data_IF_430929141258
#
_entry.id   IF_430929141258
#
_cell.length_a   1.000
_cell.length_b   1.000
_cell.length_c   1.000
_cell.angle_alpha   90.00
_cell.angle_beta   90.00
_cell.angle_gamma   90.00
#
_symmetry.space_group_name_H-M   'P 1'
#
loop_
_entity.id
_entity.type
_entity.pdbx_description
1 polymer ?
#
# COMPACT_ATOMS: atom_id res chain seq x y z
N UNK A 1 -2.40 12.61 -28.19
CA UNK A 1 -2.97 12.66 -27.28
C UNK A 1 -3.70 13.73 -27.02
N UNK A 2 -5.23 13.51 -26.74
CA UNK A 2 -6.22 14.81 -27.35
C UNK A 2 -6.61 15.35 -25.62
N UNK A 3 -7.15 16.81 -25.92
CA UNK A 3 -7.15 17.08 -24.33
C UNK A 3 -7.49 16.31 -23.35
N UNK A 4 -8.88 15.19 -23.61
CA UNK A 4 -9.31 14.57 -22.70
C UNK A 4 -8.49 13.43 -22.31
N UNK A 5 -7.93 12.70 -23.66
CA UNK A 5 -6.98 11.94 -23.15
C UNK A 5 -6.06 12.31 -21.95
N UNK A 6 -5.75 13.48 -21.91
CA UNK A 6 -4.74 14.56 -21.11
C UNK A 6 -4.96 14.74 -19.86
N UNK A 7 -6.15 14.79 -19.70
CA UNK A 7 -7.44 15.38 -18.56
C UNK A 7 -7.78 13.55 -17.47
N UNK A 8 -7.70 12.46 -18.79
CA UNK A 8 -8.06 11.54 -18.16
C UNK A 8 -7.32 10.93 -17.38
N UNK A 9 -5.91 10.37 -18.15
CA UNK A 9 -4.30 10.83 -17.38
C UNK A 9 -3.97 10.98 -16.40
N UNK A 10 -4.04 12.07 -16.20
CA UNK A 10 -4.08 13.31 -15.04
C UNK A 10 -4.74 13.28 -14.17
N UNK A 11 -6.04 12.80 -14.09
CA UNK A 11 -6.96 12.77 -13.03
C UNK A 11 -7.58 11.43 -12.81
N UNK A 12 -7.65 10.56 -13.64
CA UNK A 12 -8.38 9.58 -13.04
C UNK A 12 -7.81 8.08 -13.43
N UNK A 13 -7.31 8.02 -15.06
CA UNK A 13 -6.62 7.03 -15.11
C UNK A 13 -4.92 6.92 -15.29
N UNK A 14 -4.61 7.38 -13.77
CA UNK A 14 -3.90 6.73 -13.80
C UNK A 14 -2.85 5.51 -13.89
N UNK A 15 -3.68 4.24 -14.04
CA UNK A 15 -3.59 2.69 -14.22
C UNK A 15 -3.28 2.73 -15.69
N UNK A 16 -3.89 4.07 -16.71
CA UNK A 16 -3.43 3.66 -17.86
C UNK A 16 -4.63 2.57 -18.85
N UNK A 17 -5.22 2.54 -18.08
CA UNK A 17 -6.28 1.04 -18.50
C UNK A 17 -7.02 1.28 -19.64
N UNK A 18 -7.00 0.27 -20.46
CA UNK A 18 -7.57 0.36 -22.30
C UNK A 18 -6.38 0.86 -23.03
N UNK A 19 -5.01 0.96 -22.25
CA UNK A 19 -4.05 1.35 -23.61
C UNK A 19 -2.96 0.54 -23.47
N UNK A 20 -2.12 0.78 -24.88
CA UNK A 20 -0.84 0.23 -24.16
C UNK A 20 -0.14 0.05 -23.73
N UNK A 21 -0.21 1.26 -22.65
CA UNK A 21 1.18 1.32 -21.52
C UNK A 21 0.26 1.28 -20.05
N UNK A 22 -0.81 0.35 -20.03
CA UNK A 22 -1.64 -0.52 -19.24
C UNK A 22 -0.43 -0.90 -17.69
N UNK A 23 -0.99 -0.34 -16.35
CA UNK A 23 0.06 -1.43 -15.70
C UNK A 23 -0.17 -2.84 -15.34
N UNK A 24 1.02 -3.40 -15.01
CA UNK A 24 1.04 -4.86 -14.82
C UNK A 24 0.12 -5.30 -13.68
N UNK A 25 -0.59 -6.37 -13.43
CA UNK A 25 -0.97 -7.00 -12.42
C UNK A 25 -2.49 -6.37 -11.95
N UNK A 26 -3.20 -5.82 -12.97
CA UNK A 26 -4.37 -5.10 -12.35
C UNK A 26 -5.32 -6.07 -12.05
N UNK A 27 -5.74 -5.65 -10.85
CA UNK A 27 -7.10 -6.93 -10.24
C UNK A 27 -7.83 -7.08 -10.83
N UNK A 28 -8.37 -8.32 -11.42
CA UNK A 28 -9.82 -8.57 -11.82
C UNK A 28 -11.22 -8.81 -11.13
N UNK A 29 -12.33 -8.24 -11.65
CA UNK A 29 -13.64 -8.46 -11.19
C UNK A 29 -13.83 -9.61 -10.52
N UNK A 30 -13.56 -10.46 -11.21
CA UNK A 30 -13.45 -11.93 -10.94
C UNK A 30 -12.53 -12.65 -11.51
N UNK A 31 -11.51 -13.27 -10.31
CA UNK A 31 -10.71 -14.33 -10.37
C UNK A 31 -11.27 -15.39 -11.49
N UNK A 32 -12.07 -15.90 -11.20
CA UNK A 32 -12.16 -17.43 -11.95
C UNK A 32 -13.09 -17.23 -13.67
N UNK A 33 -13.16 -15.75 -13.50
CA UNK A 33 -13.76 -15.51 -15.20
C UNK A 33 -13.18 -13.91 -15.59
N UNK A 34 -11.42 -13.80 -15.66
CA UNK A 34 -11.17 -12.81 -15.83
C UNK A 34 -11.93 -11.77 -17.34
N UNK A 35 -12.61 -12.04 -17.76
CA UNK A 35 -13.26 -11.53 -18.58
C UNK A 35 -14.57 -10.53 -18.20
N UNK A 36 -15.41 -11.43 -17.08
CA UNK A 36 -15.84 -10.63 -16.70
C UNK A 36 -16.15 -9.45 -16.12
N UNK A 37 -16.94 -8.72 -16.84
CA UNK A 37 -17.67 -6.97 -16.27
C UNK A 37 -18.78 -7.08 -15.50
N UNK A 38 -18.84 -6.42 -14.77
CA UNK A 38 -20.16 -6.20 -14.09
C UNK A 38 -21.30 -5.41 -14.76
N UNK A 39 -22.33 -5.84 -14.89
CA UNK A 39 -23.34 -4.41 -15.65
C UNK A 39 -23.42 -3.30 -14.54
N UNK A 40 -23.42 -2.13 -15.11
CA UNK A 40 -23.85 -0.77 -14.51
C UNK A 40 -24.32 -1.16 -13.62
N UNK A 41 -25.67 -1.11 -13.03
CA UNK A 41 -26.23 -1.30 -12.06
C UNK A 41 -25.76 -1.67 -11.15
N UNK A 42 -25.00 -3.22 -11.46
CA UNK A 42 -24.25 -4.42 -10.20
C UNK A 42 -23.08 -3.29 -9.72
N UNK A 43 -22.70 -2.76 -10.73
CA UNK A 43 -21.10 -2.38 -10.04
C UNK A 43 -21.85 -1.12 -9.26
N UNK A 44 -22.49 -0.19 -9.63
CA UNK A 44 -23.12 0.66 -8.69
C UNK A 44 -23.58 0.52 -6.94
N UNK A 45 -24.19 -0.24 -7.35
CA UNK A 45 -24.79 -1.12 -5.75
C UNK A 45 -23.85 -1.63 -5.78
N UNK A 46 -22.76 -2.55 -5.80
CA UNK A 46 -21.22 -2.71 -4.87
C UNK A 46 -20.54 -1.99 -4.02
N UNK A 47 -20.42 -0.62 -5.75
CA UNK A 47 -19.57 0.50 -5.20
C UNK A 47 -20.49 1.25 -4.21
N UNK A 48 -21.41 1.49 -3.85
CA UNK A 48 -22.03 2.08 -2.98
C UNK A 48 -22.11 1.67 -1.68
N UNK A 49 -22.43 0.23 -1.40
CA UNK A 49 -22.22 -0.67 -0.45
C UNK A 49 -21.06 -0.77 0.51
N UNK A 50 -19.80 -0.46 -0.61
CA UNK A 50 -18.55 -0.08 -0.05
C UNK A 50 -18.17 0.88 0.28
N UNK A 51 -18.64 1.90 0.08
CA UNK A 51 -18.89 3.43 0.44
C UNK A 51 -19.26 3.47 1.65
N UNK A 52 -20.67 2.93 1.97
CA UNK A 52 -20.71 2.32 4.12
C UNK A 52 -20.41 1.66 4.73
N UNK A 53 -19.61 0.58 4.16
CA UNK A 53 -19.42 0.02 4.96
C UNK A 53 -17.51 -0.53 4.88
N UNK A 54 -16.97 0.92 4.03
CA UNK A 54 -15.20 1.30 4.14
C UNK A 54 -15.77 2.40 5.24
N UNK A 55 -16.39 2.86 5.39
CA UNK A 55 -16.50 4.34 5.96
C UNK A 55 -16.90 3.62 7.70
N UNK A 56 -18.26 3.04 7.72
CA UNK A 56 -18.53 2.52 9.33
C UNK A 56 -17.29 1.50 9.42
N UNK A 57 -16.59 0.91 9.11
CA UNK A 57 -15.26 0.30 9.60
C UNK A 57 -13.62 1.57 9.58
N UNK A 58 -13.95 1.56 8.61
CA UNK A 58 -13.11 2.59 8.93
C UNK A 58 -13.60 3.86 10.07
N UNK A 59 -14.41 4.23 10.72
CA UNK A 59 -14.87 5.17 11.92
C UNK A 59 -14.73 4.11 12.86
N UNK A 60 -14.98 3.19 12.89
CA UNK A 60 -14.78 2.07 13.74
C UNK A 60 -13.40 1.87 14.34
N UNK A 61 -12.41 1.75 13.43
CA UNK A 61 -11.02 1.47 13.43
C UNK A 61 -10.58 2.53 14.01
N UNK A 62 -10.72 4.01 13.94
CA UNK A 62 -10.07 5.26 13.75
C UNK A 62 -10.83 6.31 15.49
N UNK A 63 -11.97 5.77 15.85
CA UNK A 63 -12.38 6.12 16.50
C UNK A 63 -11.79 5.80 18.18
N UNK A 64 -11.37 5.03 18.13
CA UNK A 64 -10.36 4.51 19.75
C UNK A 64 -9.73 5.47 19.96
N UNK A 65 -9.53 4.74 21.31
CA UNK A 65 -8.32 6.13 22.30
C UNK A 65 -7.07 6.09 21.60
N UNK A 66 -6.13 6.73 21.80
CA UNK A 66 -4.83 7.31 21.20
C UNK A 66 -4.22 6.34 22.54
N UNK A 67 -3.20 4.99 22.04
CA UNK A 67 -2.64 4.40 22.65
C UNK A 67 -1.60 5.40 23.71
N UNK A 68 -0.79 4.54 24.93
CA UNK A 68 0.25 5.30 25.66
C UNK A 68 1.21 5.78 24.63
N UNK A 69 1.82 7.09 24.59
CA UNK A 69 2.40 7.72 23.96
C UNK A 69 4.13 6.88 23.54
N UNK A 70 4.54 6.38 25.19
CA UNK A 70 5.45 5.74 25.16
C UNK A 70 5.65 4.32 24.68
N UNK A 71 4.38 3.94 24.44
CA UNK A 71 4.63 3.01 23.30
C UNK A 71 4.94 2.66 22.10
N UNK A 72 4.87 4.17 21.21
CA UNK A 72 5.23 4.35 19.99
C UNK A 72 6.24 5.95 19.35
N UNK A 73 6.94 5.77 20.96
CA UNK A 73 8.29 6.74 21.06
C UNK A 73 9.42 6.49 19.94
N UNK A 74 10.18 7.22 19.68
CA UNK A 74 11.09 7.25 18.36
C UNK A 74 12.45 6.02 18.53
N UNK A 75 12.63 5.97 19.99
CA UNK A 75 13.60 5.15 20.33
C UNK A 75 13.07 3.60 20.12
N UNK A 76 11.56 3.28 20.32
CA UNK A 76 10.95 2.23 20.36
C UNK A 76 10.34 1.67 18.13
N UNK A 77 11.17 3.05 17.42
CA UNK A 77 11.20 2.95 15.95
C UNK A 77 12.24 1.18 15.74
N UNK A 78 13.71 2.01 16.37
CA UNK A 78 14.40 0.94 16.48
C UNK A 78 14.75 -0.19 16.80
N UNK A 79 14.41 -1.92 16.15
CA UNK A 79 14.39 -2.81 16.34
C UNK A 79 15.15 -3.63 17.36
N UNK A 80 16.33 -3.36 16.22
CA UNK A 80 17.74 -4.48 16.03
C UNK A 80 18.24 -3.62 16.98
N UNK A 81 18.26 -2.14 17.29
CA UNK A 81 19.70 -1.73 17.94
C UNK A 81 19.50 -1.93 19.61
N UNK A 82 18.29 -2.49 19.98
CA UNK A 82 17.61 -2.51 21.60
C UNK A 82 16.84 -3.76 21.57
N UNK A 83 17.74 -5.09 21.13
CA UNK A 83 17.34 -6.41 21.47
C UNK A 83 16.97 -6.75 22.71
N UNK A 84 18.00 -6.14 23.74
CA UNK A 84 17.78 -6.48 25.52
C UNK A 84 17.06 -5.93 25.94
N UNK A 85 15.83 -4.90 25.42
CA UNK A 85 14.94 -3.82 25.99
C UNK A 85 13.35 -4.62 25.21
N UNK A 86 13.92 -4.94 23.65
CA UNK A 86 12.30 -5.59 23.52
C UNK A 86 11.28 -6.55 24.48
N UNK A 87 10.65 -6.18 24.73
CA UNK A 87 9.56 -7.10 25.19
C UNK A 87 8.36 -7.77 24.54
N UNK A 88 7.75 -8.53 24.68
CA UNK A 88 6.54 -9.13 23.88
C UNK A 88 5.57 -8.09 23.84
N UNK A 89 5.32 -7.45 25.02
CA UNK A 89 4.04 -6.35 24.72
C UNK A 89 4.51 -5.66 23.79
N UNK A 90 5.78 -4.98 23.70
CA UNK A 90 5.99 -4.32 22.10
C UNK A 90 6.20 -4.71 20.71
N UNK A 91 6.21 -6.34 20.70
CA UNK A 91 6.57 -7.06 19.24
C UNK A 91 4.89 -7.48 19.17
N UNK A 92 4.07 -7.48 20.08
CA UNK A 92 2.48 -7.79 19.88
C UNK A 92 2.24 -6.21 19.55
N UNK A 93 2.47 -4.95 20.72
CA UNK A 93 2.01 -3.41 19.59
C UNK A 93 2.31 -3.18 18.21
N UNK A 94 3.52 -3.57 17.85
CA UNK A 94 4.19 -3.30 16.42
C UNK A 94 3.27 -4.03 15.75
N UNK A 95 2.88 -5.26 15.71
CA UNK A 95 2.51 -6.11 14.61
C UNK A 95 0.83 -5.92 14.80
N UNK A 96 0.20 -5.50 15.44
CA UNK A 96 -1.24 -4.86 16.01
C UNK A 96 -0.96 -3.91 15.26
N UNK A 97 -0.64 -2.64 15.42
CA UNK A 97 -0.45 -1.24 14.72
C UNK A 97 -0.28 -1.35 13.64
N UNK A 98 0.76 -2.22 13.17
CA UNK A 98 1.18 -2.59 11.88
C UNK A 98 -0.70 -2.91 11.20
N UNK A 99 -0.91 -3.79 11.63
CA UNK A 99 -2.46 -4.39 11.19
C UNK A 99 -2.82 -3.46 10.66
N UNK A 100 -3.80 -2.99 11.80
CA UNK A 100 -4.49 -1.13 12.50
C UNK A 100 -4.03 -0.22 11.17
N UNK A 101 -2.98 0.42 11.21
CA UNK A 101 -2.81 1.11 10.31
C UNK A 101 -2.47 0.39 8.48
N UNK A 102 -2.55 -0.18 7.98
CA UNK A 102 -3.28 -0.97 6.66
C UNK A 102 -4.23 -1.22 6.41
N UNK A 103 -5.28 -1.48 7.80
CA UNK A 103 -6.61 -1.90 7.55
C UNK A 103 -6.92 -0.73 7.10
N UNK A 104 -7.10 -0.15 8.44
CA UNK A 104 -7.50 2.03 7.87
C UNK A 104 -6.84 2.55 6.92
N UNK A 105 -5.80 2.27 6.18
CA UNK A 105 -5.26 2.81 4.66
C UNK A 105 -6.30 2.33 4.22
N UNK A 106 -6.44 0.85 3.63
CA UNK A 106 -6.78 0.17 2.81
C UNK A 106 -8.75 0.48 2.75
N UNK A 107 -9.26 0.87 3.81
CA UNK A 107 -10.69 0.97 3.80
C UNK A 107 -10.54 2.69 3.75
N UNK A 108 -9.75 3.39 3.44
CA UNK A 108 -10.54 4.84 3.15
C UNK A 108 -10.04 4.84 1.98
N UNK A 109 -9.01 3.83 1.23
CA UNK A 109 -9.00 3.95 -0.17
C UNK A 109 -9.82 3.01 -1.15
N UNK A 110 -10.37 2.32 0.26
CA UNK A 110 -11.72 1.70 -0.84
C UNK A 110 -12.96 2.74 -0.54
N UNK A 111 -12.92 3.82 0.19
CA UNK A 111 -13.89 4.32 0.06
C UNK A 111 -13.68 5.67 -0.87
N UNK A 112 -12.47 6.00 -0.78
CA UNK A 112 -12.44 7.14 -1.79
C UNK A 112 -12.59 6.89 -3.06
N UNK A 113 -11.80 5.68 -3.53
CA UNK A 113 -12.19 5.29 -4.91
C UNK A 113 -13.57 4.61 -5.13
N UNK A 114 -14.35 3.83 -4.56
CA UNK A 114 -15.82 4.01 -4.44
C UNK A 114 -16.58 4.91 -4.81
N UNK A 115 -16.32 6.81 -3.90
CA UNK A 115 -17.03 7.60 -4.01
C UNK A 115 -16.73 8.34 -5.82
N UNK A 116 -15.34 8.09 -6.36
CA UNK A 116 -15.13 8.55 -7.61
C UNK A 116 -15.91 7.29 -8.30
N UNK A 117 -15.43 6.11 -8.39
CA UNK A 117 -16.10 5.56 -8.94
C UNK A 117 -18.07 5.55 -9.17
N UNK A 118 -18.63 5.69 -8.33
CA UNK A 118 -19.95 5.90 -8.43
C UNK A 118 -19.79 7.07 -9.31
N UNK A 119 -19.44 8.12 -8.91
CA UNK A 119 -19.37 9.36 -9.78
C UNK A 119 -19.07 9.63 -11.65
N UNK A 120 -18.35 9.09 -11.61
CA UNK A 120 -17.70 8.47 -13.36
C UNK A 120 -18.55 7.71 -13.53
N UNK A 121 -18.98 6.56 -12.96
CA UNK A 121 -19.74 5.28 -13.88
C UNK A 121 -21.08 6.02 -13.36
N UNK A 122 -21.47 6.69 -12.56
CA UNK A 122 -23.29 6.93 -12.36
C UNK A 122 -23.40 8.17 -13.23
N UNK A 123 -22.15 9.05 -13.68
CA UNK A 123 -22.38 10.10 -15.04
C UNK A 123 -22.92 9.56 -15.77
N UNK A 124 -22.39 8.36 -16.09
CA UNK A 124 -21.85 7.76 -17.44
C UNK A 124 -20.88 8.11 -18.40
N UNK A 125 -19.44 8.91 -18.30
CA UNK A 125 -18.23 9.28 -18.58
C UNK A 125 -17.62 8.24 -18.53
N UNK A 126 -17.68 7.33 -17.99
CA UNK A 126 -16.58 6.11 -17.53
C UNK A 126 -17.74 4.62 -17.69
N UNK A 127 -17.52 3.64 -17.88
CA UNK A 127 -18.12 2.27 -18.15
C UNK A 127 -17.20 1.44 -16.84
N UNK A 128 -17.71 0.42 -16.06
CA UNK A 128 -17.46 0.13 -15.07
C UNK A 128 -16.33 -0.83 -15.23
N UNK A 129 -16.06 -1.38 -16.52
CA UNK A 129 -14.45 -2.40 -17.44
C UNK A 129 -13.44 -0.82 -16.85
N UNK A 130 -13.27 0.72 -17.01
CA UNK A 130 -12.49 1.46 -16.51
C UNK A 130 -12.59 1.40 -15.50
N UNK A 131 -13.01 0.96 -14.37
CA UNK A 131 -12.71 1.09 -12.79
C UNK A 131 -12.47 -0.01 -12.24
N UNK A 132 -11.65 -0.72 -12.61
CA UNK A 132 -11.24 -2.74 -11.96
C UNK A 132 -10.95 -2.22 -10.51
N UNK A 133 -11.02 -3.09 -9.99
CA UNK A 133 -10.37 -2.99 -8.19
C UNK A 133 -9.54 -2.48 -8.26
N UNK A 134 -9.12 -1.27 -7.04
CA UNK A 134 -7.96 -1.14 -6.52
C UNK A 134 -6.93 -1.74 -6.11
N UNK A 135 -7.38 -2.47 -4.99
CA UNK A 135 -5.83 -3.62 -4.46
C UNK A 135 -6.74 -5.16 -5.36
N UNK A 136 -5.59 -5.65 -5.35
CA UNK A 136 -5.57 -7.05 -5.37
C UNK A 136 -5.97 -8.01 -4.26
N UNK A 137 -5.81 -9.29 -4.80
CA UNK A 137 -6.51 -10.26 -3.73
C UNK A 137 -5.45 -10.88 -2.59
N UNK A 138 -5.81 -10.73 -1.11
CA UNK A 138 -5.00 -11.10 -0.20
C UNK A 138 -4.25 -12.08 -0.08
N UNK A 139 -4.82 -13.13 -0.80
CA UNK A 139 -3.99 -14.51 -1.42
C UNK A 139 -3.07 -14.38 -1.57
N UNK A 140 -2.77 -13.01 -2.59
CA UNK A 140 -1.55 -12.66 -3.11
C UNK A 140 0.07 -12.15 -2.38
N UNK A 141 -0.18 -11.84 -1.12
CA UNK A 141 0.37 -10.98 -0.07
C UNK A 141 1.05 -12.22 1.21
N UNK A 142 1.81 -13.20 0.37
CA UNK A 142 3.10 -13.89 0.85
C UNK A 142 4.37 -13.71 0.08
N UNK A 143 4.33 -12.50 -0.42
CA UNK A 143 5.56 -11.89 -0.97
C UNK A 143 5.60 -10.30 -0.80
N UNK A 144 6.70 -9.54 -0.72
CA UNK A 144 6.95 -8.10 0.00
C UNK A 144 6.66 -7.69 -1.73
N UNK A 145 7.44 -8.20 -2.45
CA UNK A 145 7.08 -8.54 -3.79
C UNK A 145 5.67 -8.34 -4.58
N UNK A 146 4.63 -9.42 -4.21
CA UNK A 146 3.43 -9.30 -4.72
C UNK A 146 2.66 -8.03 -3.80
N UNK A 147 2.71 -8.07 -2.41
CA UNK A 147 2.25 -6.82 -1.70
C UNK A 147 2.44 -5.89 -2.21
N UNK A 148 3.43 -5.10 -2.94
CA UNK A 148 3.53 -4.03 -4.28
C UNK A 148 2.99 -3.77 -5.26
N UNK A 149 3.64 -4.99 -5.75
CA UNK A 149 3.33 -5.38 -7.21
C UNK A 149 2.16 -5.63 -7.37
N UNK A 150 1.19 -6.55 -6.40
CA UNK A 150 -0.51 -6.86 -6.96
C UNK A 150 -1.24 -6.54 -6.36
N UNK A 151 -0.98 -6.48 -5.11
CA UNK A 151 -2.13 -6.06 -3.99
C UNK A 151 -2.46 -4.45 -3.68
N UNK A 152 -1.06 -3.88 -3.07
CA UNK A 152 -1.52 -2.57 -2.58
C UNK A 152 -0.99 -1.81 -3.76
N UNK A 153 -2.06 -0.06 -3.67
CA UNK A 153 -2.12 0.91 -4.30
C UNK A 153 -1.35 1.34 -5.92
N UNK A 154 -2.15 0.21 -6.47
CA UNK A 154 -2.04 0.14 -7.57
C UNK A 154 -1.91 1.56 -8.90
N UNK A 155 -2.52 2.19 -8.08
CA UNK A 155 -2.56 3.78 -8.84
C UNK A 155 -1.84 4.65 -9.00
N UNK A 156 -0.67 4.23 -8.33
CA UNK A 156 0.69 4.96 -8.30
C UNK A 156 2.03 4.22 -9.12
N UNK A 157 1.65 2.72 -9.55
CA UNK A 157 2.45 2.47 -10.19
C UNK A 157 3.32 2.76 -11.50
N UNK A 158 2.36 3.32 -12.31
CA UNK A 158 2.81 3.81 -14.19
C UNK A 158 3.78 5.64 -13.65
N UNK A 159 2.86 5.98 -12.96
CA UNK A 159 3.75 7.83 -12.67
C UNK A 159 5.44 7.01 -11.81
N UNK A 160 5.17 6.57 -11.14
CA UNK A 160 6.87 6.03 -10.01
C UNK A 160 7.15 4.89 -11.21
N UNK A 161 6.96 3.73 -11.62
CA UNK A 161 7.33 3.53 -12.81
C UNK A 161 8.07 3.88 -13.60
N UNK A 162 7.57 4.50 -14.12
CA UNK A 162 7.62 5.57 -15.73
C UNK A 162 8.72 6.19 -15.25
N UNK A 163 8.67 7.60 -14.34
CA UNK A 163 10.13 7.98 -13.59
C UNK A 163 10.97 7.32 -13.51
N UNK A 164 10.91 6.18 -12.74
CA UNK A 164 12.20 5.30 -12.05
C UNK A 164 12.98 4.90 -13.13
N UNK A 165 11.78 4.68 -14.06
CA UNK A 165 12.89 3.89 -15.48
C UNK A 165 13.74 5.10 -16.41
N UNK A 166 13.30 6.46 -16.20
CA UNK A 166 14.13 7.27 -16.71
C UNK A 166 15.32 8.01 -15.77
N UNK A 167 14.77 8.01 -14.92
CA UNK A 167 16.44 8.02 -14.07
C UNK A 167 16.91 6.65 -14.11
N UNK A 168 16.96 5.82 -14.16
CA UNK A 168 17.79 4.28 -14.24
C UNK A 168 18.49 4.64 -15.08
N UNK A 169 17.87 5.24 -17.07
CA UNK A 169 18.30 5.11 -17.56
C UNK A 169 19.35 6.66 -17.98
N UNK A 170 19.50 7.19 -16.98
CA UNK A 170 19.96 8.19 -16.89
C UNK A 170 21.31 8.34 -15.61
N UNK A 171 21.25 7.35 -14.62
CA UNK A 171 22.22 6.96 -13.82
C UNK A 171 23.02 5.57 -14.30
N UNK A 172 22.60 4.95 -14.90
CA UNK A 172 23.09 3.74 -15.49
C UNK A 172 23.80 3.40 -16.79
N UNK A 173 24.76 3.44 -17.19
CA UNK A 173 25.32 3.43 -18.30
C UNK A 173 24.75 2.08 -19.08
N UNK A 174 25.15 2.55 -20.67
CA UNK A 174 24.46 1.58 -21.91
C UNK A 174 24.70 0.01 -21.05
N UNK A 175 25.78 -0.46 -20.87
CA UNK A 175 25.69 -1.65 -20.71
C UNK A 175 25.08 -2.48 -19.27
N UNK A 176 24.90 -1.39 -18.49
CA UNK A 176 23.92 -2.16 -17.03
C UNK A 176 22.28 -1.95 -17.34
N UNK A 177 21.77 -1.52 -18.89
CA UNK A 177 20.33 -1.09 -19.03
C UNK A 177 19.51 -2.37 -19.14
N UNK A 178 20.17 -3.85 -18.65
CA UNK A 178 19.54 -4.83 -18.52
C UNK A 178 19.82 -5.76 -17.98
N UNK A 179 18.75 -7.10 -17.52
CA UNK A 179 19.44 -7.47 -15.73
C UNK A 179 18.95 -7.18 -15.19
N UNK A 180 19.41 -7.89 -13.77
CA UNK A 180 19.39 -7.66 -12.40
C UNK A 180 19.41 -6.40 -12.02
N UNK A 181 20.70 -6.05 -11.83
CA UNK A 181 20.81 -4.42 -12.05
C UNK A 181 20.26 -3.68 -12.07
N UNK A 182 19.61 -3.70 -13.34
CA UNK A 182 19.16 -2.93 -13.82
C UNK A 182 17.33 -2.58 -13.21
N UNK A 183 17.18 -4.03 -13.32
CA UNK A 183 15.43 -3.93 -11.95
C UNK A 183 15.72 -4.17 -10.57
N UNK A 184 16.90 -3.90 -9.97
CA UNK A 184 16.52 -3.91 -8.81
C UNK A 184 17.01 -2.43 -8.63
N UNK A 185 17.67 -1.19 -9.00
CA UNK A 185 18.05 0.47 -9.70
C UNK A 185 16.73 0.97 -9.99
N UNK A 186 15.71 0.28 -10.93
CA UNK A 186 14.46 0.77 -11.11
C UNK A 186 13.64 0.33 -10.20
N UNK A 187 13.20 -0.83 -9.37
CA UNK A 187 12.86 -1.21 -8.20
C UNK A 187 12.78 0.21 -7.03
N UNK A 188 14.43 -0.03 -6.75
CA UNK A 188 14.71 1.24 -5.85
C UNK A 188 14.44 2.75 -5.83
N UNK A 189 14.53 3.03 -7.05
CA UNK A 189 14.42 4.20 -7.73
C UNK A 189 12.66 4.27 -7.46
N UNK A 190 11.90 3.34 -7.83
CA UNK A 190 10.60 3.68 -7.90
C UNK A 190 9.99 3.75 -6.40
N UNK A 191 10.22 3.35 -5.46
CA UNK A 191 10.09 3.18 -3.78
C UNK A 191 10.84 4.31 -2.93
N UNK A 192 11.98 5.07 -3.77
CA UNK A 192 12.56 6.37 -3.27
C UNK A 192 11.74 6.93 -4.22
N UNK A 193 11.13 7.52 -5.04
CA UNK A 193 10.15 8.02 -5.28
C UNK A 193 8.82 8.33 -4.44
N UNK A 194 8.12 7.51 -4.57
CA UNK A 194 7.22 7.11 -3.72
C UNK A 194 7.62 7.13 -2.42
N UNK A 195 8.97 7.42 -1.50
CA UNK A 195 9.30 7.71 0.17
C UNK A 195 9.54 9.39 0.00
N UNK A 196 9.95 9.76 -1.34
CA UNK A 196 10.24 11.54 -1.12
C UNK A 196 8.62 12.24 -1.79
N UNK A 197 7.76 11.97 -2.46
CA UNK A 197 6.27 11.79 -1.78
C UNK A 197 5.85 12.35 -0.90
N UNK A 198 5.57 11.26 -0.31
CA UNK A 198 5.14 10.98 1.18
C UNK A 198 5.89 12.32 2.09
N UNK A 199 7.51 13.00 1.99
CA UNK A 199 7.48 13.76 2.73
C UNK A 199 6.99 15.21 2.12
N UNK A 200 6.81 15.62 1.28
CA UNK A 200 6.31 16.81 0.74
C UNK A 200 4.83 17.48 1.88
N UNK A 201 3.92 16.21 2.20
CA UNK A 201 3.02 16.79 3.17
C UNK A 201 3.73 17.15 4.47
N UNK A 202 4.68 16.16 5.43
CA UNK A 202 5.20 16.62 6.43
C UNK A 202 5.77 18.02 7.16
N UNK A 203 6.69 18.04 5.55
CA UNK A 203 7.60 19.27 6.08
C UNK A 203 7.33 20.54 6.32
N UNK A 204 5.92 20.94 6.28
CA UNK A 204 5.17 22.12 7.35
C UNK A 204 4.98 22.07 8.60
N UNK A 205 5.18 20.46 9.36
CA UNK A 205 4.45 20.36 10.64
C UNK A 205 6.00 20.30 11.28
N UNK A 206 5.59 20.76 12.58
CA UNK A 206 7.08 20.43 13.76
C UNK A 206 6.99 19.65 13.93
N UNK A 207 6.98 18.65 13.48
CA UNK A 207 7.65 17.11 13.51
C UNK A 207 8.20 16.51 12.34
N UNK A 208 8.03 17.29 10.81
CA UNK A 208 8.16 16.98 9.49
C UNK A 208 9.12 16.40 9.32
N UNK A 209 10.20 16.63 9.54
CA UNK A 209 11.86 15.85 9.44
C UNK A 209 11.96 14.64 9.86
N UNK A 210 11.03 14.21 11.34
CA UNK A 210 10.84 12.68 11.39
C UNK A 210 10.29 11.58 10.55
N UNK A 211 9.37 12.60 10.17
CA UNK A 211 7.88 11.81 9.59
C UNK A 211 8.98 11.82 8.11
N UNK A 212 9.26 12.42 7.25
CA UNK A 212 10.35 12.51 6.01
C UNK A 212 11.60 11.57 6.60
N UNK A 213 11.93 11.60 7.23
CA UNK A 213 13.40 10.41 7.45
C UNK A 213 12.38 9.26 7.60
N UNK A 214 11.44 9.23 8.20
CA UNK A 214 10.72 7.68 8.22
C UNK A 214 10.07 7.13 6.75
N UNK A 215 9.55 7.60 5.85
CA UNK A 215 9.39 7.70 4.94
C UNK A 215 10.58 7.70 3.94
N UNK A 216 11.75 8.02 3.72
CA UNK A 216 12.60 7.96 3.15
C UNK A 216 13.51 6.42 3.52
N UNK A 217 13.24 5.97 4.89
CA UNK A 217 13.92 4.30 5.12
C UNK A 217 12.78 3.52 5.02
N UNK A 218 11.61 3.85 5.12
CA UNK A 218 10.43 2.59 4.98
C UNK A 218 10.00 1.97 3.22
N UNK A 219 10.44 3.44 2.52
CA UNK A 219 9.91 2.94 1.08
C UNK A 219 11.41 1.65 0.34
N UNK A 220 12.41 2.75 0.06
CA UNK A 220 13.40 1.88 -0.46
C UNK A 220 13.91 0.62 0.59
N UNK A 221 13.26 0.82 2.19
CA UNK A 221 13.81 -0.93 2.74
C UNK A 221 12.71 -1.90 2.29
N UNK A 222 11.61 -1.86 0.88
CA UNK A 222 11.14 -3.08 0.54
C UNK A 222 11.98 -3.73 -0.54
N UNK A 223 12.87 -2.91 -1.19
CA UNK A 223 13.86 -3.74 -2.15
C UNK A 223 14.88 -4.54 -1.71
N UNK A 224 15.14 -4.34 -0.08
CA UNK A 224 15.77 -4.87 0.57
C UNK A 224 15.12 -6.58 1.25
N UNK A 225 13.80 -6.09 1.47
CA UNK A 225 13.05 -7.19 1.30
C UNK A 225 12.49 -8.32 0.21
N UNK A 226 12.60 -7.57 -0.65
CA UNK A 226 12.39 -8.43 -2.16
C UNK A 226 14.02 -8.73 -2.54
N UNK A 227 15.16 -8.34 -2.43
CA UNK A 227 16.08 -9.03 -2.27
C UNK A 227 16.29 -10.09 -1.58
N UNK A 228 15.88 -9.96 -0.05
CA UNK A 228 15.74 -11.29 0.38
C UNK A 228 14.84 -12.71 0.06
N UNK A 229 13.72 -12.20 -0.25
CA UNK A 229 13.24 -12.90 -1.10
C UNK A 229 13.78 -14.13 -1.94
N UNK A 230 14.29 -13.16 -2.99
CA UNK A 230 14.72 -13.24 -4.43
C UNK A 230 15.75 -14.08 -4.09
N UNK A 231 16.92 -13.98 -3.28
CA UNK A 231 18.04 -15.01 -2.69
C UNK A 231 17.09 -16.54 -2.01
N UNK A 232 16.17 -16.25 -1.12
CA UNK A 232 15.79 -16.83 -0.34
C UNK A 232 15.61 -18.39 -1.08
N UNK A 233 14.64 -17.49 -2.17
CA UNK A 233 14.08 -18.69 -3.49
C UNK A 233 15.16 -19.29 -4.16
N UNK A 234 16.66 -18.44 -4.64
CA UNK A 234 17.29 -18.90 -5.59
C UNK A 234 18.16 -19.69 -4.55
N UNK A 235 18.52 -19.84 -3.14
CA UNK A 235 19.05 -21.09 -2.69
C UNK A 235 18.14 -22.01 -2.20
N UNK A 236 17.08 -22.08 -2.17
CA UNK A 236 16.05 -23.05 -1.68
C UNK A 236 15.94 -23.48 -3.82
N UNK A 237 16.22 -23.57 -4.52
CA UNK A 237 16.15 -23.70 -5.96
C UNK A 237 17.45 -24.59 -5.92
N UNK A 238 18.70 -23.81 -6.02
CA UNK A 238 19.72 -24.91 -6.02
C UNK A 238 19.45 -25.78 -5.20
N UNK A 239 19.57 -25.77 -4.06
CA UNK A 239 19.73 -27.01 -2.72
C UNK A 239 18.53 -27.59 -3.09
N UNK A 240 17.28 -27.65 -3.37
CA UNK A 240 16.23 -28.62 -3.31
C UNK A 240 15.08 -28.84 -4.94
N UNK A 241 16.21 -28.37 -5.67
CA UNK A 241 15.86 -28.31 -7.15
C UNK A 241 14.49 -27.25 -7.43
N UNK A 242 13.98 -27.26 -8.80
CA UNK A 242 12.67 -26.40 -9.26
C UNK A 242 11.65 -26.86 -9.47
N UNK A 243 11.74 -27.22 -8.04
CA UNK A 243 9.91 -28.60 -7.55
C UNK A 243 9.31 -27.64 -7.81
N UNK A 244 8.25 -28.52 -7.36
CA UNK A 244 6.52 -28.00 -6.60
C UNK A 244 7.09 -27.52 -5.07
N UNK A 245 6.53 -26.48 -4.97
CA UNK A 245 7.15 -26.39 -2.89
C UNK A 245 5.70 -26.10 -2.91
N UNK A 246 5.54 -27.35 -1.44
CA UNK A 246 4.20 -26.99 -0.93
C UNK A 246 3.46 -25.86 -0.54
N UNK A 247 2.74 -25.90 0.20
CA UNK A 247 1.44 -25.09 -0.03
C UNK A 247 1.91 -24.47 1.27
N UNK A 248 2.76 -25.02 2.72
CA UNK A 248 3.09 -24.47 3.80
C UNK A 248 3.81 -23.19 2.93
N UNK A 249 4.89 -23.33 1.93
CA UNK A 249 5.51 -22.21 1.71
C UNK A 249 4.83 -20.77 1.54
N UNK A 250 3.59 -20.95 1.36
CA UNK A 250 2.74 -19.53 1.24
C UNK A 250 2.29 -19.02 2.24
N UNK A 251 2.28 -19.99 3.72
CA UNK A 251 1.96 -20.20 4.87
C UNK A 251 3.31 -19.09 5.56
N UNK A 252 4.59 -19.86 5.38
CA UNK A 252 6.07 -19.12 5.25
C UNK A 252 5.83 -17.77 4.85
N UNK A 253 5.46 -17.03 3.72
CA UNK A 253 5.80 -16.26 2.89
C UNK A 253 4.55 -15.48 3.21
N UNK A 254 3.60 -15.49 4.11
CA UNK A 254 2.77 -14.23 4.98
C UNK A 254 3.47 -14.30 6.33
N UNK A 255 4.03 -15.16 7.11
CA UNK A 255 4.75 -15.15 8.32
C UNK A 255 5.58 -13.87 7.65
N UNK A 256 6.49 -14.07 6.84
CA UNK A 256 7.98 -13.19 6.12
C UNK A 256 7.41 -11.76 5.96
N UNK A 257 6.43 -11.54 5.30
CA UNK A 257 5.71 -10.57 4.87
C UNK A 257 4.86 -9.34 6.19
N UNK A 258 4.37 -10.28 7.01
CA UNK A 258 3.96 -9.82 8.77
C UNK A 258 5.47 -9.22 9.21
N UNK A 259 6.15 -10.14 9.37
CA UNK A 259 7.66 -9.90 10.20
C UNK A 259 8.33 -8.42 9.57
N UNK A 260 8.35 -8.59 7.94
CA UNK A 260 9.06 -7.61 7.38
C UNK A 260 8.40 -6.24 7.48
N UNK A 261 6.82 -6.26 7.48
CA UNK A 261 5.88 -4.79 7.77
C UNK A 261 6.02 -4.37 9.01
N UNK A 262 6.24 -5.77 10.11
CA UNK A 262 6.11 -5.19 11.37
C UNK A 262 7.54 -4.57 11.91
N UNK A 263 8.71 -5.00 11.15
CA UNK A 263 10.20 -4.57 11.43
C UNK A 263 9.99 -3.05 10.65
N UNK A 264 10.17 -2.66 9.17
CA UNK A 264 10.23 -1.25 9.00
C UNK A 264 8.79 -0.41 9.09
N UNK A 265 7.73 -0.82 9.06
CA UNK A 265 6.32 0.00 8.99
C UNK A 265 6.73 0.85 10.55
N UNK A 266 6.82 0.65 11.79
CA UNK A 266 6.91 1.65 12.51
C UNK A 266 7.80 2.49 12.30
N UNK A 267 8.92 3.07 11.81
CA UNK A 267 9.38 4.08 11.28
C UNK A 267 8.57 4.79 9.96
N UNK A 268 7.50 4.53 9.65
CA UNK A 268 6.45 5.12 8.86
C UNK A 268 5.22 5.52 10.13
N UNK A 269 4.81 4.13 10.73
CA UNK A 269 3.65 4.58 11.50
C UNK A 269 3.62 5.35 12.67
N UNK A 270 4.30 5.70 13.47
CA UNK A 270 5.03 6.10 14.97
C UNK A 270 5.03 7.24 14.62
N UNK A 271 5.53 8.11 13.74
CA UNK A 271 5.60 9.46 12.91
C UNK A 271 4.28 9.54 12.96
N UNK A 272 3.45 9.29 12.17
CA UNK A 272 2.21 9.38 12.12
C UNK A 272 1.02 9.35 12.95
N UNK A 273 1.52 8.48 14.23
CA UNK A 273 0.73 8.57 15.58
C UNK A 273 0.90 9.72 15.90
N UNK A 274 2.52 9.65 16.30
CA UNK A 274 2.83 11.27 17.12
C UNK A 274 1.83 12.60 16.64
N UNK A 275 1.28 12.48 15.59
CA UNK A 275 0.68 13.56 15.14
C UNK A 275 -0.94 14.04 14.52
N UNK A 276 -1.25 12.31 14.64
CA UNK A 276 -2.69 12.31 14.83
C UNK A 276 -3.81 12.64 16.05
N UNK A 277 -3.82 14.23 15.42
CA UNK A 277 -5.27 14.69 16.63
C UNK A 277 -6.47 14.68 15.72
N UNK A 278 -6.30 14.63 14.54
CA UNK A 278 -7.39 14.36 13.71
C UNK A 278 -7.71 13.32 13.11
N UNK A 279 -9.14 12.80 13.30
CA UNK A 279 -9.75 11.52 12.76
C UNK A 279 -9.40 11.43 11.23
N UNK A 280 -9.72 10.16 10.30
CA UNK A 280 -9.34 9.79 9.51
C UNK A 280 -10.38 9.93 8.28
N UNK A 281 -12.03 10.41 9.49
CA UNK A 281 -12.67 10.02 8.78
C UNK A 281 -13.71 11.45 8.71
N UNK A 282 -14.19 12.32 8.06
CA UNK A 282 -14.58 13.51 8.09
C UNK A 282 -15.72 13.92 9.52
N UNK A 283 -16.84 12.70 9.87
CA UNK A 283 -17.47 12.69 10.75
C UNK A 283 -17.53 11.17 11.64
N UNK A 284 -17.08 11.13 12.91
CA UNK A 284 -17.03 9.84 13.57
C UNK A 284 -19.02 9.87 14.63
N UNK A 285 -19.35 8.56 13.74
CA UNK A 285 -20.70 8.33 14.27
C UNK A 285 -20.47 7.86 15.56
N UNK A 286 -19.53 6.74 15.68
CA UNK A 286 -19.59 5.98 16.84
C UNK A 286 -18.99 6.85 18.04
N UNK A 287 -17.81 7.76 17.96
CA UNK A 287 -17.62 8.43 18.73
C UNK A 287 -18.84 9.37 19.57
N UNK A 288 -19.32 10.07 18.53
CA UNK A 288 -20.68 10.82 18.85
C UNK A 288 -21.57 10.44 19.93
N UNK A 289 -22.08 9.22 19.19
CA UNK A 289 -22.87 7.99 20.03
C UNK A 289 -22.47 7.51 21.55
N UNK A 290 -21.18 7.49 21.57
CA UNK A 290 -20.88 6.96 22.66
C UNK A 290 -20.46 7.80 23.94
N UNK A 291 -20.31 9.49 23.29
CA UNK A 291 -20.37 10.61 24.08
C UNK A 291 -22.19 10.85 24.35
N UNK A 292 -22.66 10.97 23.97
CA UNK A 292 -23.85 11.01 23.78
C UNK A 292 -25.25 9.80 25.02
N UNK A 293 -24.11 8.84 25.19
CA UNK A 293 -24.59 8.19 26.28
C UNK A 293 -23.69 7.85 27.68
N UNK A 294 -22.68 8.88 27.55
CA UNK A 294 -22.19 9.10 28.65
C UNK A 294 -23.06 10.40 29.46
N UNK A 295 -24.10 11.05 28.60
CA UNK A 295 -24.85 12.23 29.50
C UNK A 295 -25.87 11.72 29.84
#
# INVERSE_FOLDING_TARGET
MTAFQAFDYLLINHRNIGTPYEVRNIPKFDDSNPTYVPSRGKFLVRKFLTIFVAYGLLDLLTCQPAPNPGLYSRHREFFFTRLNEVTWGEIKFRFLTNIHSWASTYLLMQYVYAIIACICVGSGVYAPRDFPPLIGPLTSEYKVRNHWGRFWHQIFQSPLSSNARAITNLVLPPSLQSGLVYGYCMTFLAFALSGFSHTVSPLSSKNGSQEARGAIFFFPAQVMGIMIEDISIAIHHRVMGKGRVGGWSKVLGFVWVGCWMSWCGPFWIYPTLRRSEEGMVPYSFIRNLKEAREF
#
